data_IF_607697622773
#
_entry.id   IF_607697622773
#
_cell.length_a   1.000
_cell.length_b   1.000
_cell.length_c   1.000
_cell.angle_alpha   90.00
_cell.angle_beta   90.00
_cell.angle_gamma   90.00
#
_symmetry.space_group_name_H-M   'P 1'
#
loop_
_entity.id
_entity.type
_entity.pdbx_description
1 polymer ?
#
# COMPACT_ATOMS: atom_id res chain seq x y z
N UNK A 1 -9.95 -15.84 -15.92
CA UNK A 1 -9.42 -14.69 -14.97
C UNK A 1 -10.07 -14.60 -13.38
N UNK A 2 -10.16 -15.81 -12.44
CA UNK A 2 -10.81 -16.11 -11.44
C UNK A 2 -10.01 -15.63 -10.34
N UNK A 3 -8.60 -15.40 -10.33
CA UNK A 3 -7.71 -15.61 -9.33
C UNK A 3 -7.03 -14.26 -8.94
N UNK A 4 -7.27 -13.28 -10.04
CA UNK A 4 -6.55 -12.12 -9.76
C UNK A 4 -7.23 -11.22 -9.08
N UNK A 5 -8.90 -11.26 -8.52
CA UNK A 5 -9.29 -10.68 -7.34
C UNK A 5 -8.64 -11.28 -6.14
N UNK A 6 -8.46 -12.65 -6.07
CA UNK A 6 -7.69 -13.03 -4.60
C UNK A 6 -6.15 -12.65 -4.56
N UNK A 7 -5.62 -12.50 -5.60
CA UNK A 7 -4.06 -12.26 -5.32
C UNK A 7 -4.21 -10.51 -5.00
N UNK A 8 -4.80 -9.82 -5.36
CA UNK A 8 -4.61 -8.41 -5.24
C UNK A 8 -5.42 -7.91 -3.70
N UNK A 9 -6.78 -9.04 -3.13
CA UNK A 9 -6.71 -9.12 -2.07
C UNK A 9 -5.54 -9.35 -0.86
N UNK A 10 -4.90 -10.53 -1.57
CA UNK A 10 -3.89 -11.41 -0.78
C UNK A 10 -2.94 -9.95 -0.36
N UNK A 11 -2.57 -8.90 -1.60
CA UNK A 11 -1.77 -8.01 -1.46
C UNK A 11 -2.03 -7.02 -0.85
N UNK A 12 -3.66 -6.54 -0.47
CA UNK A 12 -4.13 -5.90 0.34
C UNK A 12 -4.21 -5.79 2.10
N UNK A 13 -4.45 -7.42 2.28
CA UNK A 13 -3.95 -7.59 3.59
C UNK A 13 -2.66 -7.34 4.01
N UNK A 14 -2.12 -7.92 3.18
CA UNK A 14 -1.06 -7.81 3.62
C UNK A 14 0.12 -6.59 4.18
N UNK A 15 -0.73 -5.65 2.94
CA UNK A 15 -0.37 -4.29 3.21
C UNK A 15 -0.64 -3.69 4.23
N UNK A 16 -1.88 -3.83 4.63
CA UNK A 16 -2.74 -3.66 6.05
C UNK A 16 -1.60 -4.28 7.49
N UNK A 17 -1.69 -5.67 7.48
CA UNK A 17 -0.94 -6.13 8.21
C UNK A 17 0.67 -5.32 8.58
N UNK A 18 1.09 -4.49 7.60
CA UNK A 18 2.39 -3.69 7.79
C UNK A 18 2.58 -2.33 8.13
N UNK A 19 1.06 -1.80 7.19
CA UNK A 19 1.15 0.17 7.70
C UNK A 19 0.31 -0.31 9.07
N UNK A 20 -0.07 -1.31 9.75
CA UNK A 20 -1.06 -1.23 11.13
C UNK A 20 -0.11 -1.64 12.14
N UNK A 21 0.80 -2.49 11.77
CA UNK A 21 2.53 -2.99 12.52
C UNK A 21 3.02 -1.08 12.76
N UNK A 22 3.45 -0.71 11.18
CA UNK A 22 4.29 0.47 11.07
C UNK A 22 3.91 1.81 11.92
N UNK A 23 2.57 1.60 11.91
CA UNK A 23 1.58 3.05 12.34
C UNK A 23 1.64 2.77 13.91
N UNK A 24 1.46 1.61 14.34
CA UNK A 24 1.37 1.08 15.92
C UNK A 24 2.81 1.65 16.39
N UNK A 25 4.18 1.19 15.97
CA UNK A 25 5.49 1.56 16.12
C UNK A 25 5.69 2.77 16.54
N UNK A 26 5.07 3.48 15.57
CA UNK A 26 5.22 5.00 15.19
C UNK A 26 4.30 5.81 16.74
N UNK A 27 3.47 5.16 17.00
CA UNK A 27 2.43 6.23 17.83
C UNK A 27 2.98 5.68 19.35
N UNK A 28 3.33 4.42 19.37
CA UNK A 28 4.22 4.10 20.75
C UNK A 28 5.77 3.22 20.51
N UNK A 29 6.31 4.31 20.33
CA UNK A 29 8.08 4.27 20.27
C UNK A 29 8.38 3.36 21.52
N UNK A 30 9.42 3.00 21.56
CA UNK A 30 9.72 2.11 22.50
C UNK A 30 9.41 0.94 23.68
N UNK A 31 8.22 0.55 22.49
CA UNK A 31 7.20 -0.49 22.94
C UNK A 31 7.81 -1.99 21.81
N UNK A 32 6.76 -3.16 22.20
CA UNK A 32 7.16 -4.05 21.45
C UNK A 32 6.83 -3.81 20.20
N UNK A 33 6.34 -2.87 19.68
CA UNK A 33 5.87 -2.76 17.92
C UNK A 33 6.83 -2.09 17.73
N UNK A 34 8.04 -1.85 18.28
CA UNK A 34 9.57 -1.37 17.54
C UNK A 34 10.56 -2.82 16.75
N UNK A 35 9.78 -3.96 16.85
CA UNK A 35 9.93 -4.96 16.51
C UNK A 35 9.67 -4.92 15.01
N UNK A 36 9.21 -4.06 14.06
CA UNK A 36 9.04 -4.46 12.89
C UNK A 36 10.58 -3.27 12.26
N UNK A 37 10.95 -2.67 13.17
CA UNK A 37 12.18 -2.25 12.57
C UNK A 37 13.28 -2.66 12.71
N UNK A 38 13.47 -3.96 13.05
CA UNK A 38 14.45 -5.22 13.10
C UNK A 38 14.85 -5.32 11.71
N UNK A 39 13.56 -5.44 10.59
CA UNK A 39 13.48 -5.66 9.31
C UNK A 39 14.18 -4.33 8.45
N UNK A 40 14.33 -2.83 9.07
CA UNK A 40 15.18 -2.21 8.30
C UNK A 40 15.35 -1.03 9.18
N UNK A 41 16.02 -0.99 10.21
CA UNK A 41 16.64 -0.29 11.23
C UNK A 41 16.14 1.54 11.02
N UNK A 42 17.11 1.94 9.67
CA UNK A 42 17.28 3.28 8.98
C UNK A 42 15.52 3.72 9.01
N UNK A 43 14.94 2.95 8.16
CA UNK A 43 13.68 4.02 8.29
C UNK A 43 13.09 4.38 9.90
N UNK A 44 13.31 3.85 10.91
CA UNK A 44 13.18 4.31 12.19
C UNK A 44 13.42 5.66 12.29
N UNK A 45 14.56 5.57 12.02
CA UNK A 45 15.01 7.01 12.33
C UNK A 45 14.57 8.14 11.35
N UNK A 46 14.36 7.68 9.79
CA UNK A 46 13.89 8.54 9.16
C UNK A 46 12.16 8.99 9.44
N UNK A 47 11.27 8.04 9.77
CA UNK A 47 9.82 8.46 10.12
C UNK A 47 9.68 8.96 11.53
N UNK A 48 10.52 8.68 12.93
CA UNK A 48 10.15 9.22 13.86
C UNK A 48 10.16 10.45 13.76
N UNK A 49 11.02 11.38 13.28
CA UNK A 49 10.61 12.66 13.41
C UNK A 49 9.04 13.30 13.22
N UNK A 50 8.61 12.30 12.25
CA UNK A 50 7.56 12.63 11.74
C UNK A 50 6.32 11.88 12.31
N UNK A 51 6.63 11.24 13.23
CA UNK A 51 5.63 10.15 13.78
C UNK A 51 4.43 11.06 14.18
N UNK A 52 4.11 11.65 14.48
CA UNK A 52 2.50 12.21 15.17
C UNK A 52 1.51 12.51 14.10
N UNK A 53 2.34 12.34 12.51
CA UNK A 53 1.25 12.85 11.77
C UNK A 53 1.29 11.20 11.13
N UNK A 54 1.85 10.79 10.39
CA UNK A 54 2.82 9.81 10.09
C UNK A 54 1.80 8.68 10.81
N UNK A 55 2.18 8.04 11.70
CA UNK A 55 1.61 7.29 12.76
C UNK A 55 -0.27 7.46 12.66
N UNK A 56 -0.78 7.97 12.68
CA UNK A 56 -2.48 7.73 12.60
C UNK A 56 -2.69 7.94 10.63
N UNK A 57 -2.10 8.42 9.92
CA UNK A 57 -1.51 8.87 8.69
C UNK A 57 -1.66 6.63 8.20
N UNK A 58 -0.70 6.50 8.30
CA UNK A 58 0.02 4.55 8.32
C UNK A 58 -1.66 3.79 8.71
N UNK A 59 -2.40 4.22 10.11
CA UNK A 59 -3.33 3.29 10.29
C UNK A 59 -4.55 4.03 9.48
N UNK A 60 -4.65 4.88 8.88
CA UNK A 60 -5.93 5.54 8.43
C UNK A 60 -5.90 4.83 6.72
N UNK A 61 -4.51 4.70 6.21
CA UNK A 61 -3.97 4.01 4.91
C UNK A 61 -4.28 2.51 4.98
N UNK A 62 -4.12 1.62 6.13
CA UNK A 62 -4.45 0.72 6.45
C UNK A 62 -5.94 0.58 6.44
N UNK A 63 -6.71 1.26 6.99
CA UNK A 63 -8.21 0.96 7.13
C UNK A 63 -8.67 1.49 5.53
N UNK A 64 -8.14 2.13 4.51
CA UNK A 64 -8.28 2.14 3.35
C UNK A 64 -8.06 0.78 2.46
N UNK A 65 -6.83 0.09 3.05
CA UNK A 65 -6.49 -1.33 2.29
C UNK A 65 -7.57 -2.37 2.88
N UNK A 66 -8.15 -2.43 3.77
CA UNK A 66 -9.47 -3.17 4.55
C UNK A 66 -9.84 -2.82 3.50
N UNK A 67 -10.72 -1.44 3.21
CA UNK A 67 -11.78 -1.18 2.54
C UNK A 67 -11.82 -1.95 0.92
N UNK A 68 -10.40 -1.75 0.18
CA UNK A 68 -9.96 -2.09 -1.07
C UNK A 68 -9.86 -3.60 -1.03
N UNK A 69 -9.21 -4.25 -0.01
CA UNK A 69 -9.42 -5.97 0.03
C UNK A 69 -11.30 -5.98 -0.05
N UNK A 70 -12.11 -5.67 0.69
CA UNK A 70 -12.97 -6.09 1.06
C UNK A 70 -13.92 -5.55 -0.38
N UNK A 71 -14.00 -4.70 -0.89
CA UNK A 71 -14.42 -3.87 -2.01
C UNK A 71 -13.91 -4.81 -3.32
N UNK A 72 -12.67 -5.19 -3.44
CA UNK A 72 -12.10 -6.00 -4.51
C UNK A 72 -12.91 -7.67 -4.05
N UNK A 73 -12.93 -8.33 -3.07
CA UNK A 73 -13.66 -9.48 -2.71
C UNK A 73 -15.00 -9.23 -3.22
N UNK A 74 -15.90 -8.53 -2.42
CA UNK A 74 -17.33 -8.34 -3.42
C UNK A 74 -17.04 -8.03 -4.81
N UNK A 75 -15.99 -7.61 -5.42
CA UNK A 75 -16.16 -7.53 -6.95
C UNK A 75 -16.58 -6.22 -6.89
N UNK A 76 -17.12 -4.63 -6.00
CA UNK A 76 -17.76 -3.70 -5.71
C UNK A 76 -17.00 -2.93 -6.98
N UNK A 77 -17.91 -1.95 -7.27
CA UNK A 77 -17.28 -0.93 -8.39
C UNK A 77 -16.18 0.28 -7.75
N UNK A 78 -16.68 1.02 -6.18
CA UNK A 78 -16.03 1.60 -5.48
C UNK A 78 -14.32 0.53 -4.73
N UNK A 79 -14.58 -0.24 -5.15
CA UNK A 79 -13.20 -1.15 -4.46
C UNK A 79 -11.93 -0.91 -5.38
N UNK A 80 -12.66 -1.43 -6.69
CA UNK A 80 -11.75 -0.73 -8.04
C UNK A 80 -11.13 0.65 -8.12
N UNK A 81 -12.09 1.79 -7.37
CA UNK A 81 -11.73 2.84 -7.79
C UNK A 81 -10.22 2.89 -6.73
N UNK A 82 -10.80 2.33 -5.13
CA UNK A 82 -9.75 2.44 -3.91
C UNK A 82 -8.27 1.70 -4.59
N UNK A 83 -8.53 0.80 -4.84
CA UNK A 83 -7.60 0.16 -5.78
C UNK A 83 -6.61 0.77 -6.76
N UNK A 84 -7.45 1.75 -7.72
CA UNK A 84 -6.51 2.51 -8.64
C UNK A 84 -5.99 3.54 -7.73
N UNK A 85 -6.73 4.29 -6.67
CA UNK A 85 -6.03 5.18 -5.91
C UNK A 85 -4.79 4.81 -5.33
N UNK A 86 -4.84 3.73 -4.81
CA UNK A 86 -3.52 2.97 -3.82
C UNK A 86 -2.48 2.91 -4.88
N UNK A 87 -2.68 2.24 -5.77
CA UNK A 87 -1.54 1.79 -7.12
C UNK A 87 -0.89 3.45 -7.60
N UNK A 88 -1.69 4.33 -7.88
CA UNK A 88 -1.59 5.61 -8.16
C UNK A 88 -0.75 6.13 -7.15
N UNK A 89 -1.03 6.36 -5.98
CA UNK A 89 -0.36 6.80 -4.95
C UNK A 89 0.77 6.20 -4.64
N UNK A 90 1.21 4.67 -5.31
CA UNK A 90 1.96 4.31 -4.48
C UNK A 90 3.33 4.42 -5.85
N UNK A 91 3.05 4.66 -6.84
CA UNK A 91 3.24 5.10 -8.68
C UNK A 91 4.52 6.20 -7.86
N UNK A 92 3.55 7.61 -7.28
CA UNK A 92 4.03 8.67 -6.96
C UNK A 92 5.07 7.99 -5.71
N UNK A 93 5.01 7.57 -4.93
CA UNK A 93 5.79 6.88 -4.02
C UNK A 93 7.45 6.80 -4.45
N UNK A 94 7.15 5.67 -5.52
CA UNK A 94 8.03 5.25 -6.18
C UNK A 94 8.87 5.85 -7.29
N UNK A 95 8.42 6.79 -7.96
CA UNK A 95 9.04 8.11 -8.42
C UNK A 95 9.87 9.09 -7.51
N UNK A 96 9.09 9.11 -6.39
CA UNK A 96 9.77 9.53 -5.06
C UNK A 96 11.32 9.14 -4.78
N UNK A 97 11.11 8.18 -4.94
CA UNK A 97 12.49 6.72 -4.63
C UNK A 97 13.15 7.21 -5.46
N UNK A 98 12.75 7.38 -6.55
CA UNK A 98 14.22 7.82 -8.03
C UNK A 98 14.70 8.59 -7.70
N UNK A 99 13.53 9.68 -7.70
CA UNK A 99 14.10 11.58 -7.75
C UNK A 99 15.52 11.21 -6.22
N UNK A 100 15.24 10.38 -5.21
CA UNK A 100 15.99 10.13 -3.93
C UNK A 100 17.31 9.47 -4.24
N UNK A 101 17.26 9.15 -5.41
CA UNK A 101 18.51 8.18 -5.70
C UNK A 101 18.64 6.68 -5.30
N UNK A 102 17.06 6.41 -4.97
CA UNK A 102 16.84 4.98 -4.91
C UNK A 102 15.91 4.49 -6.25
N UNK A 103 17.34 4.77 -7.34
CA UNK A 103 16.55 4.20 -8.74
C UNK A 103 16.13 2.84 -9.54
N UNK A 104 16.72 1.81 -8.73
CA UNK A 104 16.62 0.29 -9.24
C UNK A 104 15.45 0.26 -8.63
N UNK A 105 15.00 0.80 -6.86
CA UNK A 105 13.90 0.26 -6.18
C UNK A 105 12.78 1.04 -7.03
N UNK A 106 13.09 2.24 -6.82
CA UNK A 106 11.71 3.17 -7.82
C UNK A 106 11.52 2.58 -9.21
N UNK A 107 12.14 2.29 -9.77
CA UNK A 107 11.90 1.77 -11.35
C UNK A 107 11.15 0.76 -11.42
N UNK A 108 11.44 -0.17 -10.24
CA UNK A 108 11.02 -1.67 -10.22
C UNK A 108 9.24 -1.89 -9.73
N UNK A 109 9.40 -0.65 -8.57
CA UNK A 109 7.79 -0.30 -7.91
C UNK A 109 6.91 0.66 -8.94
N UNK A 110 7.72 1.49 -9.63
CA UNK A 110 6.77 2.21 -10.63
C UNK A 110 6.37 1.04 -11.42
N UNK A 111 6.91 0.77 -12.48
CA UNK A 111 6.72 -0.22 -13.56
C UNK A 111 5.72 -1.85 -12.86
N UNK A 112 5.73 -1.96 -11.68
CA UNK A 112 4.42 -2.69 -11.18
C UNK A 112 3.55 -1.59 -10.88
N UNK A 113 3.24 -0.80 -10.28
CA UNK A 113 2.15 -0.16 -10.05
C UNK A 113 1.31 0.38 -11.24
N UNK A 114 2.29 0.85 -12.17
CA UNK A 114 1.47 1.11 -13.70
C UNK A 114 1.46 0.37 -13.91
N UNK A 115 1.83 -1.40 -14.18
CA UNK A 115 1.05 -2.15 -14.91
C UNK A 115 -0.45 -2.83 -14.11
N UNK A 116 -0.58 -2.81 -13.18
CA UNK A 116 -1.71 -3.07 -12.19
C UNK A 116 -2.73 -1.67 -12.40
N UNK A 117 -2.17 -0.52 -12.74
CA UNK A 117 -3.06 0.61 -13.42
C UNK A 117 -3.96 0.56 -14.51
N UNK A 118 -3.17 -0.12 -15.13
CA UNK A 118 -3.06 -0.25 -16.75
C UNK A 118 -4.31 -1.59 -16.68
N UNK A 119 -3.67 -2.76 -16.14
CA UNK A 119 -4.83 -4.34 -15.75
C UNK A 119 -5.92 -3.33 -15.24
N UNK A 120 -6.20 -2.42 -14.32
CA UNK A 120 -7.50 -2.14 -13.66
C UNK A 120 -8.45 -1.10 -14.36
N UNK A 121 -7.57 -0.59 -15.46
CA UNK A 121 -8.28 0.02 -16.43
C UNK A 121 -9.32 -0.62 -17.58
N UNK A 122 -8.94 -1.64 -17.76
CA UNK A 122 -9.47 -2.54 -19.12
C UNK A 122 -10.24 -2.47 -19.25
N UNK A 123 -11.64 -3.20 -20.15
CA UNK A 123 -12.78 -3.16 -20.11
C UNK A 123 -13.11 -4.48 -19.45
N UNK A 124 -12.34 -5.54 -19.90
CA UNK A 124 -12.34 -6.99 -19.17
C UNK A 124 -12.15 -6.68 -17.58
N UNK A 125 -11.12 -5.77 -17.22
CA UNK A 125 -11.44 -6.20 -15.63
C UNK A 125 -12.28 -4.96 -15.37
N UNK A 126 -12.92 -4.05 -15.84
CA UNK A 126 -13.96 -3.38 -15.57
C UNK A 126 -15.03 -4.11 -15.82
N UNK A 127 -15.35 -5.35 -16.53
CA UNK A 127 -16.95 -5.75 -16.40
C UNK A 127 -16.66 -7.00 -14.94
N UNK A 128 -15.52 -7.00 -14.54
CA UNK A 128 -15.54 -8.13 -13.08
C UNK A 128 -15.96 -7.41 -12.36
N UNK A 129 -15.72 -6.07 -11.99
CA UNK A 129 -16.39 -5.27 -10.92
C UNK A 129 -17.84 -4.35 -11.19
N UNK A 130 -19.06 -5.48 -11.77
CA UNK A 130 -20.14 -4.76 -11.91
C UNK A 130 -21.39 -4.55 -10.97
#
# INVERSE_FOLDING_TARGET
MRVAPFVLGLFFAFATCVLVAVGFALLFPDSVFDAVWSLYEARRAMLMPYRDWLGPGFLLLGAVMVCAFWGNLTRAQWGRWLAIGVFAGNALGDLAQVAMGHVAEGLLGAAIAVTLLVWLTRPATKALYA
#
